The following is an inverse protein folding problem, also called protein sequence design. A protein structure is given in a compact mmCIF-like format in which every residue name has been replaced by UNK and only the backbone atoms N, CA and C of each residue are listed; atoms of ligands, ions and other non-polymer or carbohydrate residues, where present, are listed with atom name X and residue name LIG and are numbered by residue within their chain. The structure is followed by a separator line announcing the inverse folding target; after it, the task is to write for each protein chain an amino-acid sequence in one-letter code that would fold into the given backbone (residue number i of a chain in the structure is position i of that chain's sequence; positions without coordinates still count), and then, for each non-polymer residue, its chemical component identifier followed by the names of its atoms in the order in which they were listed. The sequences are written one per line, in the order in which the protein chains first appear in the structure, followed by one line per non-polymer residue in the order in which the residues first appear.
data_IF_688657536121
#
_entry.id   IF_688657536121
#
_cell.length_a   1.000
_cell.length_b   1.000
_cell.length_c   1.000
_cell.angle_alpha   90.00
_cell.angle_beta   90.00
_cell.angle_gamma   90.00
#
_symmetry.space_group_name_H-M   'P 1'
#
loop_
_entity.id
_entity.type
_entity.pdbx_description
1 polymer ?
#
# COMPACT_ATOMS: atom_id res chain seq x y z
N UNK A 1 -0.89 5.90 7.82
CA UNK A 1 0.05 5.88 6.48
C UNK A 1 -0.93 6.09 5.23
N UNK A 2 -1.62 4.93 5.35
CA UNK A 2 -2.33 4.82 3.64
C UNK A 2 -3.42 5.43 3.40
N UNK A 3 -3.71 6.57 4.54
CA UNK A 3 -4.94 7.49 3.87
C UNK A 3 -4.37 8.88 3.64
N UNK A 4 -3.18 8.70 3.81
CA UNK A 4 -2.23 10.23 3.46
C UNK A 4 -1.20 9.86 1.89
N UNK A 5 -1.23 8.19 1.61
CA UNK A 5 -0.57 8.50 0.58
C UNK A 5 -1.47 8.68 -0.83
N UNK A 6 -0.91 9.22 -2.00
CA UNK A 6 -2.29 9.67 -3.11
C UNK A 6 -2.06 8.24 -3.69
N UNK A 7 -3.10 7.62 -3.38
CA UNK A 7 -3.20 6.14 -4.14
C UNK A 7 -3.84 6.32 -5.05
N UNK A 8 -4.99 7.11 -4.68
CA UNK A 8 -5.65 7.19 -5.98
C UNK A 8 -5.68 8.05 -7.12
N UNK A 9 -5.28 9.25 -6.59
CA UNK A 9 -4.52 10.07 -7.30
C UNK A 9 -3.73 9.38 -8.53
N UNK A 10 -2.70 8.53 -7.92
CA UNK A 10 -1.49 7.53 -8.51
C UNK A 10 -1.80 6.52 -10.36
N UNK A 11 -3.15 5.86 -9.15
CA UNK A 11 -3.80 5.31 -10.35
C UNK A 11 -4.91 5.59 -11.11
N UNK A 12 -5.28 7.06 -11.14
CA UNK A 12 -6.50 7.60 -11.89
C UNK A 12 -5.43 8.25 -13.19
N UNK A 13 -3.72 8.83 -12.29
CA UNK A 13 -3.10 9.77 -13.31
C UNK A 13 -2.71 8.55 -14.42
N UNK A 14 -2.43 7.23 -13.63
CA UNK A 14 -2.06 6.54 -14.67
C UNK A 14 -2.56 6.05 -15.79
N UNK A 15 -4.16 6.04 -15.11
CA UNK A 15 -5.46 5.32 -16.51
C UNK A 15 -5.13 6.70 -17.22
N UNK A 16 -4.88 7.98 -16.69
CA UNK A 16 -5.40 8.93 -18.02
C UNK A 16 -4.11 9.10 -18.78
N UNK A 17 -3.03 8.82 -18.31
CA UNK A 17 -1.70 8.70 -19.33
C UNK A 17 -1.86 7.51 -20.34
N UNK A 18 -2.22 6.47 -19.30
CA UNK A 18 -2.87 5.63 -20.71
C UNK A 18 -4.10 5.71 -21.82
N UNK A 19 -4.56 6.36 -21.38
CA UNK A 19 -6.07 6.68 -22.19
C UNK A 19 -5.69 7.83 -22.97
N UNK A 20 -4.34 8.67 -23.70
CA UNK A 20 -3.88 9.72 -23.80
C UNK A 20 -4.59 10.98 -23.91
N UNK A 21 -4.34 10.79 -22.14
CA UNK A 21 -4.91 12.32 -21.75
C UNK A 21 -3.53 12.73 -21.10
N UNK A 22 -2.68 13.02 -21.52
CA UNK A 22 -1.41 13.74 -21.46
C UNK A 22 -1.35 14.57 -20.41
N UNK A 23 -1.89 15.91 -20.59
CA UNK A 23 -2.20 16.61 -19.23
C UNK A 23 -2.41 16.78 -18.43
N UNK A 24 -3.68 16.00 -17.73
CA UNK A 24 -4.33 16.04 -16.96
C UNK A 24 -3.52 14.75 -16.37
N UNK A 25 -3.00 14.09 -16.79
CA UNK A 25 -2.39 13.07 -16.30
C UNK A 25 -0.86 13.35 -15.74
N UNK A 26 -0.27 14.08 -16.50
CA UNK A 26 1.12 14.14 -15.94
C UNK A 26 0.92 14.98 -14.78
N UNK A 27 0.10 16.16 -15.03
CA UNK A 27 -0.37 16.43 -13.75
C UNK A 27 -0.62 16.46 -12.58
N UNK A 28 -1.23 15.23 -12.51
CA UNK A 28 -1.44 14.43 -11.42
C UNK A 28 -0.56 13.56 -10.72
N UNK A 29 0.01 13.18 -11.85
CA UNK A 29 1.47 12.15 -11.77
C UNK A 29 1.86 13.15 -10.80
N UNK A 30 2.64 14.22 -11.36
CA UNK A 30 3.66 15.31 -10.75
C UNK A 30 2.86 15.32 -9.24
N UNK A 31 1.70 15.47 -9.17
CA UNK A 31 1.24 15.99 -8.06
C UNK A 31 1.18 14.92 -6.79
N UNK A 32 0.73 13.33 -7.58
CA UNK A 32 1.02 12.43 -6.78
C UNK A 32 2.85 12.41 -5.75
N UNK A 33 3.09 12.07 -6.90
CA UNK A 33 5.19 11.88 -6.59
C UNK A 33 5.40 12.89 -6.08
N UNK A 34 5.06 14.04 -5.80
CA UNK A 34 5.36 15.46 -5.00
C UNK A 34 4.89 14.88 -3.40
N UNK A 35 3.66 14.32 -3.43
CA UNK A 35 3.47 14.21 -2.09
C UNK A 35 4.03 13.43 -1.28
N UNK A 36 4.05 12.03 -2.33
CA UNK A 36 5.18 11.06 -1.89
C UNK A 36 6.39 11.63 -1.18
N UNK A 37 7.19 12.50 -2.43
CA UNK A 37 8.09 12.81 -1.50
C UNK A 37 8.49 13.71 -0.69
N UNK A 38 7.14 14.57 -0.27
CA UNK A 38 6.67 15.27 1.52
C UNK A 38 6.59 14.48 2.09
N UNK A 39 5.68 13.50 1.93
CA UNK A 39 6.03 11.92 2.95
C UNK A 39 7.21 10.98 3.60
N UNK A 40 7.51 11.41 2.42
CA UNK A 40 9.14 10.44 2.57
C UNK A 40 10.07 11.36 3.41
N UNK A 41 10.44 12.63 3.06
CA UNK A 41 11.40 13.69 4.02
C UNK A 41 10.86 14.11 5.20
N UNK A 42 9.24 14.17 5.17
CA UNK A 42 8.91 14.34 6.66
C UNK A 42 8.88 13.50 7.76
N UNK A 43 8.77 11.73 7.16
CA UNK A 43 9.02 11.01 7.74
C UNK A 43 10.98 10.54 8.32
N UNK A 44 11.40 11.07 7.35
CA UNK A 44 12.94 11.00 7.57
C UNK A 44 13.48 12.21 8.75
N UNK A 45 12.94 13.37 8.66
CA UNK A 45 13.14 13.84 9.40
C UNK A 45 12.72 13.99 11.17
N UNK A 46 11.44 13.03 11.17
CA UNK A 46 10.36 12.84 12.24
C UNK A 46 11.53 11.50 12.64
N UNK A 47 12.09 10.96 12.21
CA UNK A 47 12.38 9.78 12.72
C UNK A 47 14.33 10.22 13.17
N UNK A 48 14.82 10.92 12.60
CA UNK A 48 16.20 12.00 12.89
C UNK A 48 15.71 12.46 14.62
N UNK A 49 14.49 13.40 14.35
CA UNK A 49 14.68 13.83 15.28
C UNK A 49 14.03 13.26 16.50
N UNK A 50 13.50 12.24 16.28
CA UNK A 50 13.07 11.40 17.67
C UNK A 50 14.26 10.45 17.97
N UNK A 51 15.94 10.10 16.94
CA UNK A 51 16.48 9.82 17.62
C UNK A 51 17.18 11.03 18.68
N UNK A 52 17.10 11.85 18.08
CA UNK A 52 18.20 13.27 18.69
C UNK A 52 17.36 13.29 19.82
N UNK A 53 15.91 13.51 20.20
CA UNK A 53 15.11 13.39 20.97
C UNK A 53 15.60 12.34 22.21
N UNK A 54 16.41 11.13 21.86
CA UNK A 54 16.45 9.62 22.77
C UNK A 54 14.86 9.38 23.37
N UNK A 55 13.79 9.41 21.88
CA UNK A 55 13.22 8.69 21.58
C UNK A 55 13.22 7.36 21.50
N UNK A 56 13.77 6.35 22.18
CA UNK A 56 13.58 4.85 21.34
C UNK A 56 12.65 4.44 21.08
N UNK A 57 12.54 3.41 20.28
CA UNK A 57 11.06 2.84 20.14
C UNK A 57 11.24 1.81 21.25
N UNK A 58 10.22 1.79 21.85
CA UNK A 58 9.98 0.53 23.38
C UNK A 58 9.78 -0.76 21.68
N UNK A 59 10.75 -1.34 21.21
CA UNK A 59 9.99 -2.45 20.32
C UNK A 59 10.39 -4.00 21.73
N UNK A 60 8.92 -3.53 22.03
CA UNK A 60 8.25 -5.21 22.48
C UNK A 60 7.70 -5.97 21.84
N UNK A 61 8.57 -6.03 20.53
CA UNK A 61 7.96 -6.98 19.76
C UNK A 61 8.25 -8.41 20.21
N UNK A 62 7.25 -8.93 20.89
CA UNK A 62 7.22 -10.24 21.48
C UNK A 62 6.97 -10.95 20.07
N UNK A 63 8.26 -11.26 19.50
CA UNK A 63 7.98 -11.88 18.40
C UNK A 63 8.43 -13.87 18.28
N UNK A 64 7.81 -14.80 18.39
CA UNK A 64 6.23 -14.82 17.25
C UNK A 64 4.94 -14.23 17.53
N UNK A 65 4.09 -13.41 16.89
CA UNK A 65 2.99 -12.91 17.29
C UNK A 65 2.02 -14.28 16.86
N UNK A 66 1.22 -14.43 17.57
CA UNK A 66 0.08 -15.70 17.62
C UNK A 66 -0.75 -15.47 15.93
N UNK A 67 -1.13 -16.35 14.80
CA UNK A 67 -1.83 -16.04 13.92
C UNK A 67 -3.31 -15.08 14.28
N UNK A 68 -3.39 -15.89 15.13
CA UNK A 68 -4.99 -14.78 16.08
C UNK A 68 -4.20 -13.03 15.90
N UNK A 69 -3.43 -12.89 15.97
CA UNK A 69 -3.34 -11.51 16.12
C UNK A 69 -3.26 -10.96 14.93
N UNK A 70 -2.64 -11.59 14.07
CA UNK A 70 -2.67 -11.17 12.18
C UNK A 70 -4.38 -11.10 12.18
N UNK A 71 -4.74 -11.96 11.98
CA UNK A 71 -6.63 -11.74 11.49
C UNK A 71 -6.96 -11.12 12.24
N UNK A 72 -6.78 -11.28 13.64
CA UNK A 72 -7.43 -9.91 14.51
C UNK A 72 -7.21 -8.47 14.11
N UNK A 73 -6.00 -8.29 13.81
CA UNK A 73 -5.46 -7.06 13.20
C UNK A 73 -6.00 -6.63 11.72
N UNK A 74 -6.18 -7.61 10.72
CA UNK A 74 -6.48 -7.29 9.81
C UNK A 74 -8.27 -7.35 9.83
N UNK A 75 -9.00 -8.19 10.80
CA UNK A 75 -10.82 -7.72 10.47
C UNK A 75 -10.83 -6.21 11.62
N UNK A 76 -9.95 -6.04 12.39
CA UNK A 76 -9.74 -4.98 12.98
C UNK A 76 -9.70 -3.27 11.75
N UNK A 77 -8.58 -3.55 10.69
CA UNK A 77 -8.41 -3.10 9.85
C UNK A 77 -9.72 -2.88 8.92
N UNK A 78 -9.87 -4.03 8.40
CA UNK A 78 -11.35 -3.87 7.63
C UNK A 78 -12.60 -3.09 7.92
N UNK A 79 -12.68 -3.43 9.51
CA UNK A 79 -13.69 -2.59 9.87
C UNK A 79 -13.40 -0.98 9.81
N UNK A 80 -12.30 -0.43 10.38
CA UNK A 80 -11.82 0.56 10.26
C UNK A 80 -11.76 1.63 8.68
N UNK A 81 -11.55 0.63 7.48
CA UNK A 81 -11.72 0.84 6.41
C UNK A 81 -13.32 1.14 5.99
N UNK A 82 -14.12 0.26 6.30
CA UNK A 82 -15.35 0.26 6.11
C UNK A 82 -16.26 1.54 6.84
N UNK A 83 -15.74 1.70 8.02
CA UNK A 83 -16.01 3.27 8.55
C UNK A 83 -15.19 4.33 7.83
N UNK A 84 -14.14 4.14 7.37
CA UNK A 84 -13.56 5.57 6.25
C UNK A 84 -14.24 6.06 5.18
N UNK A 85 -14.55 4.67 4.32
CA UNK A 85 -15.60 5.01 3.01
C UNK A 85 -16.77 5.23 3.19
N UNK A 86 -17.59 5.03 4.74
CA UNK A 86 -18.57 5.44 4.69
C UNK A 86 -19.33 4.63 4.06
N UNK A 87 -18.81 3.39 4.20
CA UNK A 87 -20.28 2.36 3.78
C UNK A 87 -21.40 2.26 4.25
N UNK A 88 -22.41 1.86 3.97
CA UNK A 88 -23.81 1.59 4.16
C UNK A 88 -23.49 0.11 5.37
N UNK A 89 -24.25 0.76 6.50
CA UNK A 89 -23.70 -0.67 7.59
C UNK A 89 -24.50 -2.23 6.85
N UNK A 90 -25.18 -1.92 5.96
CA UNK A 90 -25.57 -3.34 5.09
C UNK A 90 -24.29 -4.10 4.17
N UNK A 91 -23.30 -3.38 3.76
CA UNK A 91 -21.98 -3.50 2.95
C UNK A 91 -20.86 -3.74 3.74
N UNK A 92 -20.79 -3.70 5.06
CA UNK A 92 -20.03 -3.49 6.14
C UNK A 92 -19.45 -5.45 5.64
N UNK A 93 -20.26 -6.83 5.52
CA UNK A 93 -20.13 -7.65 5.51
C UNK A 93 -19.02 -8.03 4.05
N UNK A 94 -19.62 -7.10 3.33
CA UNK A 94 -19.36 -7.80 1.95
C UNK A 94 -17.67 -6.90 1.67
N UNK A 95 -17.27 -5.29 2.58
CA UNK A 95 -15.88 -4.60 2.56
C UNK A 95 -15.09 -5.68 3.33
N UNK A 96 -15.54 -5.98 4.96
CA UNK A 96 -14.85 -6.87 5.28
C UNK A 96 -14.49 -8.10 3.97
N UNK A 97 -15.40 -9.22 3.76
CA UNK A 97 -15.16 -10.08 3.38
C UNK A 97 -13.91 -9.57 2.17
N UNK A 98 -14.01 -8.98 1.14
CA UNK A 98 -13.19 -8.51 0.21
C UNK A 98 -11.77 -8.10 0.80
N UNK A 99 -11.81 -7.25 1.94
CA UNK A 99 -10.38 -6.83 2.03
C UNK A 99 -9.93 -8.32 3.27
N UNK A 100 -10.17 -9.13 3.55
CA UNK A 100 -9.79 -10.49 4.37
C UNK A 100 -9.21 -11.32 3.38
N UNK A 101 -10.70 -11.16 1.72
CA UNK A 101 -9.68 -12.34 0.61
C UNK A 101 -8.66 -11.41 -0.48
N UNK A 102 -8.33 -10.42 0.19
CA UNK A 102 -7.67 -9.88 -0.63
C UNK A 102 -6.05 -9.73 -0.35
N UNK A 103 -6.49 -10.03 0.96
CA UNK A 103 -5.18 -10.24 1.79
C UNK A 103 -4.39 -11.95 1.52
N UNK A 104 -5.40 -12.26 1.61
CA UNK A 104 -4.82 -14.13 2.19
C UNK A 104 -4.49 -14.63 0.89
N UNK A 105 -5.29 -13.88 -0.30
CA UNK A 105 -5.29 -14.84 -1.58
C UNK A 105 -3.41 -13.89 -1.92
N UNK A 106 -3.38 -12.33 -1.56
CA UNK A 106 -2.02 -11.77 -1.91
C UNK A 106 -1.11 -12.29 -0.90
N UNK A 107 -1.23 -13.10 0.19
CA UNK A 107 -0.94 -13.92 1.62
C UNK A 107 -0.29 -15.28 0.74
N UNK A 108 -1.28 -15.78 0.69
CA UNK A 108 -1.05 -17.25 -0.14
C UNK A 108 -0.80 -17.40 -1.63
N UNK A 109 -0.62 -16.67 -2.55
CA UNK A 109 -0.25 -16.57 -3.65
C UNK A 109 0.93 -16.12 -3.78
N UNK A 110 1.60 -15.10 -2.71
CA UNK A 110 2.88 -14.74 -2.61
C UNK A 110 3.86 -15.61 -1.54
N UNK A 111 2.97 -16.64 -1.27
CA UNK A 111 4.26 -17.42 -0.41
C UNK A 111 4.37 -18.85 -1.27
N UNK A 112 3.47 -19.11 -2.80
CA UNK A 112 3.60 -20.11 -3.78
C UNK A 112 4.55 -19.43 -4.74
N UNK A 113 4.17 -18.68 -5.42
CA UNK A 113 4.98 -18.00 -6.31
C UNK A 113 5.61 -16.76 -6.15
N UNK A 114 6.11 -16.15 -5.22
CA UNK A 114 6.68 -15.09 -4.82
C UNK A 114 5.24 -13.44 -4.33
N UNK A 115 5.99 -12.50 -4.14
CA UNK A 115 5.17 -11.77 -3.82
C UNK A 115 4.29 -10.98 -4.70
N UNK A 116 5.21 -10.54 -5.64
CA UNK A 116 4.94 -9.82 -6.56
C UNK A 116 3.44 -10.54 -7.57
N UNK A 117 3.53 -11.86 -7.74
CA UNK A 117 2.72 -12.64 -8.45
C UNK A 117 1.33 -12.59 -7.06
N UNK A 118 1.73 -12.89 -6.05
CA UNK A 118 0.41 -12.70 -4.76
C UNK A 118 -0.16 -11.54 -4.95
N UNK A 119 0.14 -10.12 -5.43
CA UNK A 119 -0.21 -8.45 -5.30
C UNK A 119 -0.79 -8.87 -7.17
N UNK A 120 -0.76 -9.65 -7.49
CA UNK A 120 -1.08 -9.22 -8.92
C UNK A 120 -2.27 -10.38 -9.09
N UNK A 121 -2.14 -11.47 -8.16
CA UNK A 121 -3.62 -12.49 -8.54
C UNK A 121 -4.25 -12.01 -7.57
N UNK A 122 -4.45 -11.40 -6.39
CA UNK A 122 -5.23 -11.22 -5.77
C UNK A 122 -6.07 -9.79 -6.67
N UNK A 123 -5.35 -8.73 -6.95
CA UNK A 123 -5.63 -7.47 -7.71
C UNK A 123 -6.75 -8.39 -8.94
N UNK A 124 -6.04 -9.43 -9.71
CA UNK A 124 -7.11 -9.83 -10.45
C UNK A 124 -8.19 -10.65 -10.24
N UNK A 125 -8.02 -11.22 -9.31
CA UNK A 125 -9.22 -12.06 -8.76
C UNK A 125 -10.36 -10.95 -7.82
N UNK A 126 -9.90 -10.09 -7.22
CA UNK A 126 -10.99 -8.89 -6.83
C UNK A 126 -11.38 -8.07 -7.94
N UNK A 127 -10.76 -7.83 -8.73
CA UNK A 127 -11.38 -7.23 -9.82
C UNK A 127 -12.25 -7.92 -10.79
N UNK A 128 -12.14 -9.07 -11.03
CA UNK A 128 -13.32 -10.06 -12.18
C UNK A 128 -13.82 -10.40 -10.60
N UNK A 129 -14.10 -10.45 -9.58
CA UNK A 129 -14.96 -10.29 -8.25
C UNK A 129 -15.80 -9.46 -8.55
N UNK A 130 -14.97 -8.30 -7.99
CA UNK A 130 -16.14 -7.10 -7.77
C UNK A 130 -16.56 -6.71 -9.04
N UNK A 131 -16.90 -6.85 -10.72
CA UNK A 131 -17.66 -6.77 -11.42
C UNK A 131 -18.25 -7.83 -11.63
N UNK A 132 -18.89 -9.07 -11.19
CA UNK A 132 -18.92 -10.20 -11.49
C UNK A 132 -20.18 -9.93 -10.29
N UNK A 133 -19.98 -9.70 -8.99
CA UNK A 133 -20.42 -9.05 -7.69
C UNK A 133 -21.54 -7.98 -8.60
N UNK A 134 -20.93 -7.42 -8.89
CA UNK A 134 -21.86 -5.86 -9.72
C UNK A 134 -22.74 -5.96 -10.66
N UNK A 135 -22.75 -7.04 -11.67
CA UNK A 135 -23.52 -7.80 -12.36
C UNK A 135 -24.55 -8.49 -11.74
N UNK A 136 -24.17 -9.63 -10.82
CA UNK A 136 -25.26 -10.46 -10.07
C UNK A 136 -26.32 -9.87 -8.55
N UNK A 137 -25.63 -8.67 -8.38
CA UNK A 137 -26.19 -8.24 -7.38
C UNK A 137 -26.50 -6.72 -7.27
N UNK A 138 -26.50 -6.26 -8.89
CA UNK A 138 -26.55 -4.78 -9.09
C UNK A 138 -26.66 -3.74 -7.69
N UNK A 139 -25.51 -4.02 -7.41
CA UNK A 139 -24.97 -2.87 -6.66
C UNK A 139 -23.59 -2.86 -7.24
N UNK A 140 -23.11 -1.52 -6.73
CA UNK A 140 -21.37 -1.04 -7.57
C UNK A 140 -20.31 -1.77 -7.07
N UNK A 141 -19.78 -2.58 -8.04
CA UNK A 141 -18.68 -3.47 -8.25
C UNK A 141 -17.54 -2.82 -6.93
N UNK A 142 -17.81 -1.62 -6.68
CA UNK A 142 -16.56 -0.29 -6.07
C UNK A 142 -16.42 -1.20 -4.20
N UNK A 143 -17.39 -1.57 -4.08
CA UNK A 143 -17.96 -1.87 -2.55
C UNK A 143 -16.58 -3.07 -2.22
N UNK A 144 -16.53 -4.03 -3.68
CA UNK A 144 -15.65 -4.53 -3.29
C UNK A 144 -14.37 -5.22 -3.67
N UNK A 145 -13.94 -4.15 -4.97
CA UNK A 145 -12.93 -3.73 -5.85
C UNK A 145 -11.09 -2.75 -4.44
N UNK A 146 -12.61 -1.60 -3.97
CA UNK A 146 -11.99 -0.38 -3.06
C UNK A 146 -11.69 -1.03 -2.04
N UNK A 147 -11.57 -1.84 -0.93
CA UNK A 147 -11.34 -2.21 0.18
C UNK A 147 -10.64 -3.54 -0.07
N UNK A 148 -10.94 -4.36 -0.74
CA UNK A 148 -9.84 -5.25 -1.33
C UNK A 148 -7.86 -4.74 -1.73
N UNK A 149 -8.44 -3.84 -2.64
CA UNK A 149 -7.24 -3.67 -3.23
C UNK A 149 -6.29 -2.71 -2.17
N UNK A 150 -6.76 -1.97 -1.64
CA UNK A 150 -6.14 -0.91 -0.10
C UNK A 150 -6.03 -1.93 0.86
N UNK A 151 -6.57 -3.30 0.99
CA UNK A 151 -5.83 -3.81 2.05
C UNK A 151 -4.41 -4.70 1.24
N UNK A 152 -4.37 -4.28 0.09
CA UNK A 152 -2.77 -5.31 -0.04
C UNK A 152 -1.72 -3.81 -0.51
N UNK A 153 -2.17 -2.62 0.35
CA UNK A 153 -1.38 -1.54 0.60
C UNK A 153 -0.70 -0.82 -0.05
N UNK A 154 -0.85 -0.52 -1.74
CA UNK A 154 -0.39 -0.52 -2.64
C UNK A 154 0.73 0.68 -2.85
N UNK A 155 0.24 1.93 -1.95
CA UNK A 155 0.93 2.72 -1.54
C UNK A 155 2.11 2.57 -0.54
N UNK A 156 2.02 2.07 0.81
CA UNK A 156 2.84 1.65 1.13
C UNK A 156 4.00 0.92 0.93
N UNK A 157 3.83 0.01 -0.40
CA UNK A 157 4.91 -1.06 -1.02
C UNK A 157 5.59 0.49 -2.33
N UNK A 158 4.98 1.36 -2.60
CA UNK A 158 5.34 2.12 -3.31
C UNK A 158 6.52 2.90 -2.80
N UNK A 159 5.62 3.41 -1.15
CA UNK A 159 6.64 4.31 -0.17
C UNK A 159 7.98 3.46 -0.14
N UNK A 160 7.44 2.11 0.52
CA UNK A 160 8.72 0.97 0.65
C UNK A 160 9.95 1.28 -0.10
N UNK A 161 9.25 1.30 -1.32
CA UNK A 161 10.28 1.21 -2.53
C UNK A 161 11.06 2.41 -2.57
N UNK A 162 10.50 3.23 -2.73
CA UNK A 162 11.28 4.61 -2.48
C UNK A 162 12.18 4.88 -1.85
N UNK A 163 11.83 4.53 -0.28
CA UNK A 163 12.71 4.39 0.89
C UNK A 163 13.91 3.65 0.58
N UNK A 164 13.58 2.30 0.25
CA UNK A 164 14.85 1.19 -0.02
C UNK A 164 16.07 1.87 -0.87
N UNK A 165 15.20 2.60 -2.04
CA UNK A 165 16.03 3.03 -3.23
C UNK A 165 16.97 4.10 -2.36
N UNK A 166 16.00 5.35 -1.86
CA UNK A 166 17.15 5.89 -1.29
C UNK A 166 18.21 5.62 -0.09
N UNK A 167 17.38 4.51 0.68
CA UNK A 167 18.52 4.12 2.16
C UNK A 167 19.67 3.03 0.92
N UNK A 168 19.59 2.86 -0.64
CA UNK A 168 20.42 2.03 -0.77
C UNK A 168 21.24 2.68 -1.88
N UNK A 169 20.90 4.18 -1.39
CA UNK A 169 22.11 4.99 -2.26
C UNK A 169 22.78 5.64 -1.14
N UNK A 170 23.12 5.15 -0.16
CA UNK A 170 23.16 5.84 1.09
C UNK A 170 24.69 4.61 1.38
N UNK A 171 25.34 4.56 1.74
CA UNK A 171 26.47 3.80 2.53
C UNK A 171 27.10 2.83 2.02
N UNK A 172 26.81 2.06 0.62
CA UNK A 172 27.61 0.97 0.09
C UNK A 172 28.80 1.38 -1.27
N UNK A 173 27.64 2.43 -2.19
CA UNK A 173 28.42 2.11 -3.23
C UNK A 173 29.32 3.73 -3.66
N UNK A 174 28.99 4.82 -2.55
CA UNK A 174 30.09 5.80 -2.71
C UNK A 174 31.28 5.53 -2.03
N UNK A 175 31.51 4.42 -1.07
CA UNK A 175 32.09 4.72 -0.25
C UNK A 175 33.71 3.91 -1.14
N UNK A 176 33.06 3.08 -1.83
CA UNK A 176 33.99 1.48 -2.64
C UNK A 176 34.68 2.05 -3.81
N UNK A 177 34.01 3.37 -4.78
CA UNK A 177 34.15 4.47 -5.57
C UNK A 177 35.56 5.08 -5.31
N UNK A 178 35.42 6.00 -3.79
CA UNK A 178 36.19 6.27 -3.25
C UNK A 178 37.79 6.09 -3.00
N UNK A 179 37.18 4.63 -2.32
CA UNK A 179 38.73 3.59 -2.15
C UNK A 179 39.03 2.79 -3.09
N UNK A 180 38.54 3.13 -4.39
CA UNK A 180 39.05 2.86 -5.82
C UNK A 180 40.26 3.51 -6.52
N UNK A 181 39.17 4.90 -6.23
CA UNK A 181 40.69 6.23 -6.76
C UNK A 181 41.92 6.03 -5.86
N UNK A 182 41.82 5.77 -4.62
CA UNK A 182 42.71 5.83 -3.45
C UNK A 182 44.33 5.12 -3.27
N UNK A 183 43.38 4.45 -4.54
CA UNK A 183 45.06 2.90 -4.81
C UNK A 183 44.91 2.79 -5.76
#
# INVERSE_FOLDING_TARGET
LVVLLPGMSLTNAVNELASQHWVSGTARFAGALTTIMKLSVGAMIAVTLADVLGLDPVIRAARPQGPWVEWGSLLTAAFAFAMLFKANRRDYPWVIAASVAGYAISKFGGHAWGAPAGIFLSAMLLTAGGNLFGRLVGRPGAIIRLPGIIMMVPGSTSLRGVLTLVQQQDVGAGQSVFLTVLN
#
